data_IF_126058997521
#
_entry.id   IF_126058997521
#
_cell.length_a   1.000
_cell.length_b   1.000
_cell.length_c   1.000
_cell.angle_alpha   90.00
_cell.angle_beta   90.00
_cell.angle_gamma   90.00
#
_symmetry.space_group_name_H-M   'P 1'
#
loop_
_entity.id
_entity.type
_entity.pdbx_description
1 polymer ?
#
# COMPACT_ATOMS: atom_id res chain seq x y z
N UNK A 1 -7.26 -10.77 -31.07
CA UNK A 1 -6.80 -9.30 -30.33
C UNK A 1 -6.53 -10.38 -29.11
N UNK A 2 -5.07 -9.91 -28.46
CA UNK A 2 -4.92 -10.62 -27.33
C UNK A 2 -5.01 -9.56 -25.83
N UNK A 3 -5.17 -10.50 -25.27
CA UNK A 3 -5.49 -9.91 -23.61
C UNK A 3 -3.86 -9.26 -23.13
N UNK A 4 -3.15 -9.97 -23.47
CA UNK A 4 -1.86 -8.90 -23.22
C UNK A 4 -1.49 -7.91 -23.40
N UNK A 5 -2.30 -7.28 -24.31
CA UNK A 5 -2.39 -5.60 -24.48
C UNK A 5 -3.43 -4.89 -23.65
N UNK A 6 -3.79 -5.75 -22.82
CA UNK A 6 -5.07 -4.95 -22.16
C UNK A 6 -4.30 -4.25 -20.40
N UNK A 7 -4.29 -3.51 -20.36
CA UNK A 7 -3.18 -2.61 -19.30
C UNK A 7 -4.50 -3.27 -18.01
N UNK A 8 -5.70 -3.64 -17.85
CA UNK A 8 -6.62 -3.35 -16.82
C UNK A 8 -5.54 -4.59 -16.24
N UNK A 9 -5.59 -5.57 -17.54
CA UNK A 9 -5.69 -7.31 -16.75
C UNK A 9 -3.98 -7.31 -16.12
N UNK A 10 -3.30 -6.44 -17.20
CA UNK A 10 -1.61 -6.46 -16.04
C UNK A 10 -1.77 -5.61 -14.92
N UNK A 11 -2.02 -4.68 -14.94
CA UNK A 11 -2.32 -4.15 -13.62
C UNK A 11 -2.98 -5.00 -12.30
N UNK A 12 -3.87 -5.78 -13.02
CA UNK A 12 -4.33 -6.96 -11.87
C UNK A 12 -3.59 -7.86 -11.04
N UNK A 13 -1.86 -8.12 -11.91
CA UNK A 13 -1.14 -9.04 -11.73
C UNK A 13 -0.73 -8.52 -10.50
N UNK A 14 -0.10 -9.74 -9.23
CA UNK A 14 0.60 -9.15 -8.25
C UNK A 14 2.34 -8.30 -8.68
N UNK A 15 2.48 -9.60 -9.35
CA UNK A 15 3.85 -8.82 -10.15
C UNK A 15 3.93 -7.55 -10.80
N UNK A 16 2.90 -7.54 -11.34
CA UNK A 16 2.89 -5.89 -11.95
C UNK A 16 2.36 -4.44 -11.10
N UNK A 17 1.81 -4.98 -10.05
CA UNK A 17 1.14 -4.12 -8.71
C UNK A 17 2.31 -3.85 -8.50
N UNK A 18 3.42 -4.94 -7.70
CA UNK A 18 4.60 -4.63 -6.94
C UNK A 18 5.05 -4.02 -7.95
N UNK A 19 6.03 -4.05 -8.82
CA UNK A 19 6.99 -2.87 -9.61
C UNK A 19 6.30 -1.85 -9.96
N UNK A 20 5.18 -1.71 -10.10
CA UNK A 20 4.42 0.18 -10.06
C UNK A 20 4.40 0.69 -8.62
N UNK A 21 4.10 -0.32 -7.48
CA UNK A 21 4.58 0.06 -6.29
C UNK A 21 6.20 0.56 -6.50
N UNK A 22 6.94 -0.49 -6.18
CA UNK A 22 7.84 -0.09 -6.49
C UNK A 22 8.94 0.70 -6.98
N UNK A 23 7.96 1.18 -8.14
CA UNK A 23 8.26 2.23 -9.22
C UNK A 23 8.28 3.75 -8.21
N UNK A 24 7.01 3.71 -7.83
CA UNK A 24 6.43 4.77 -7.11
C UNK A 24 7.09 5.29 -5.83
N UNK A 25 7.67 3.96 -5.26
CA UNK A 25 8.84 4.87 -3.92
C UNK A 25 10.42 5.12 -4.28
N UNK A 26 10.27 4.92 -5.24
CA UNK A 26 11.67 5.46 -6.13
C UNK A 26 11.58 6.42 -6.36
N UNK A 27 10.14 7.25 -6.92
CA UNK A 27 10.02 8.64 -7.72
C UNK A 27 9.73 9.79 -6.37
N UNK A 28 8.95 8.83 -5.72
CA UNK A 28 8.82 9.98 -4.49
C UNK A 28 9.59 9.70 -3.20
N UNK A 29 10.18 9.23 -2.88
CA UNK A 29 11.40 8.91 -1.71
C UNK A 29 12.32 8.03 -1.90
N UNK A 30 13.04 8.19 -2.71
CA UNK A 30 14.33 7.50 -3.20
C UNK A 30 15.05 6.90 -2.03
N UNK A 31 15.31 7.48 -0.86
CA UNK A 31 16.10 7.73 0.15
C UNK A 31 15.52 5.89 1.11
N UNK A 32 14.35 5.88 0.83
CA UNK A 32 13.49 4.93 1.48
C UNK A 32 13.39 3.67 0.48
N UNK A 33 13.57 4.03 -0.58
CA UNK A 33 13.15 3.42 -2.04
C UNK A 33 15.16 2.66 -1.88
N UNK A 34 15.84 2.75 -1.43
CA UNK A 34 16.95 2.55 -1.54
C UNK A 34 17.56 1.65 -0.08
N UNK A 35 16.24 1.89 0.98
CA UNK A 35 16.86 1.45 2.29
C UNK A 35 16.00 0.01 1.92
N UNK A 36 14.63 -0.09 1.39
CA UNK A 36 14.13 -1.33 1.06
C UNK A 36 15.14 -2.26 0.60
N UNK A 37 16.20 -2.03 -0.28
CA UNK A 37 17.08 -2.87 -0.92
C UNK A 37 17.46 -3.75 -0.30
N UNK A 38 17.53 -3.18 0.95
CA UNK A 38 18.77 -3.91 2.19
C UNK A 38 17.86 -5.24 2.98
N UNK A 39 16.39 -5.14 2.40
CA UNK A 39 15.79 -5.83 3.55
C UNK A 39 15.73 -7.18 2.36
N UNK A 40 15.34 -8.66 2.99
CA UNK A 40 15.66 -9.91 2.21
C UNK A 40 14.15 -9.66 1.14
N UNK A 41 14.27 -10.18 0.11
CA UNK A 41 13.51 -10.14 -1.12
C UNK A 41 11.38 -10.06 -0.61
N UNK A 42 11.89 -11.16 0.17
CA UNK A 42 10.21 -11.51 0.52
C UNK A 42 10.00 -10.41 1.70
N UNK A 43 10.93 -9.53 2.32
CA UNK A 43 10.15 -8.60 2.80
C UNK A 43 10.38 -6.99 2.74
N UNK A 44 10.58 -7.00 0.85
CA UNK A 44 11.25 -5.73 0.37
C UNK A 44 9.53 -4.97 0.41
N UNK A 45 8.76 -6.14 -0.72
CA UNK A 45 7.23 -5.53 -0.93
C UNK A 45 6.91 -4.73 -0.13
N UNK A 46 6.67 -5.55 1.44
CA UNK A 46 6.35 -5.50 2.36
C UNK A 46 6.81 -3.70 3.44
N UNK A 47 8.01 -3.65 2.83
CA UNK A 47 8.32 -2.02 2.98
C UNK A 47 8.29 -1.11 2.32
N UNK A 48 7.78 -1.49 1.03
CA UNK A 48 7.56 -0.60 -0.20
C UNK A 48 6.36 -0.28 0.39
N UNK A 49 5.12 -1.02 0.54
CA UNK A 49 4.04 -1.12 0.91
C UNK A 49 4.23 0.41 1.86
N UNK A 50 4.53 -0.37 3.29
CA UNK A 50 4.56 0.71 4.19
C UNK A 50 4.92 1.69 4.07
N UNK A 51 5.93 2.09 3.20
CA UNK A 51 6.33 3.21 3.35
C UNK A 51 5.70 4.27 2.02
N UNK A 52 4.99 3.83 1.29
CA UNK A 52 3.77 4.66 0.93
C UNK A 52 2.58 4.87 1.57
N UNK A 53 2.57 4.36 2.20
CA UNK A 53 1.12 4.23 3.32
C UNK A 53 1.80 5.18 4.39
N UNK A 54 3.32 5.32 4.86
CA UNK A 54 3.79 6.19 5.43
C UNK A 54 3.47 8.28 4.43
N UNK A 55 3.77 7.67 3.55
CA UNK A 55 3.68 9.11 2.70
C UNK A 55 2.61 9.90 2.75
N UNK A 56 0.87 8.54 2.46
CA UNK A 56 -0.47 9.00 2.32
C UNK A 56 -0.83 9.56 3.92
N UNK A 57 0.00 8.93 4.97
CA UNK A 57 -0.85 9.70 5.95
C UNK A 57 -0.25 10.71 6.29
N UNK A 58 1.38 11.08 6.12
CA UNK A 58 1.61 12.40 5.80
C UNK A 58 1.08 13.41 5.01
N UNK A 59 0.70 13.02 3.79
CA UNK A 59 0.08 13.85 2.98
C UNK A 59 -1.47 14.49 3.90
N UNK A 60 -2.15 13.45 4.88
CA UNK A 60 -3.38 13.54 5.24
C UNK A 60 -2.89 14.23 6.45
N UNK A 61 -1.90 13.91 7.38
CA UNK A 61 -1.88 15.41 8.51
C UNK A 61 -1.19 16.35 8.04
N UNK A 62 -0.70 16.90 6.85
CA UNK A 62 -0.22 18.02 5.97
C UNK A 62 -1.69 18.91 5.49
N UNK A 63 -3.15 18.21 5.46
CA UNK A 63 -3.97 19.01 4.43
C UNK A 63 -4.26 20.33 5.21
N UNK A 64 -4.49 20.91 4.70
CA UNK A 64 -4.58 23.01 4.85
C UNK A 64 -5.74 22.75 5.98
N UNK A 65 -6.92 21.44 5.49
CA UNK A 65 -7.96 21.73 5.83
C UNK A 65 -8.40 20.42 7.27
N UNK A 66 -8.54 20.94 8.53
CA UNK A 66 -8.53 19.97 9.76
C UNK A 66 -10.02 19.34 9.27
N UNK A 67 -10.53 19.26 8.64
CA UNK A 67 -11.94 18.34 8.97
C UNK A 67 -11.87 17.19 7.61
N UNK A 68 -10.71 17.90 6.43
CA UNK A 68 -10.81 16.90 5.45
C UNK A 68 -9.51 15.24 5.95
N UNK A 69 -8.16 16.45 6.90
CA UNK A 69 -7.88 15.69 7.68
C UNK A 69 -8.31 14.24 8.47
N UNK A 70 -9.30 14.57 9.21
CA UNK A 70 -9.61 14.23 10.12
C UNK A 70 -10.60 12.83 9.40
N UNK A 71 -11.63 13.55 8.18
CA UNK A 71 -12.24 12.20 7.60
C UNK A 71 -11.16 10.95 6.95
N UNK A 72 -10.17 11.96 6.52
CA UNK A 72 -9.13 11.03 5.94
C UNK A 72 -8.76 9.73 6.56
N UNK A 73 -8.14 10.51 7.84
CA UNK A 73 -7.52 9.65 8.96
C UNK A 73 -8.49 8.57 9.72
N UNK A 74 -9.78 9.12 9.77
CA UNK A 74 -10.68 8.08 9.99
C UNK A 74 -10.96 7.08 8.86
N UNK A 75 -10.96 7.40 7.27
CA UNK A 75 -11.00 6.35 6.57
C UNK A 75 -9.90 5.71 6.40
N UNK A 76 -8.90 5.71 6.76
CA UNK A 76 -7.82 5.01 6.81
C UNK A 76 -7.56 3.70 8.04
N UNK A 77 -8.46 4.44 9.02
CA UNK A 77 -8.53 3.66 10.16
C UNK A 77 -9.32 2.65 10.05
N UNK A 78 -10.38 2.51 9.57
CA UNK A 78 -11.68 1.98 8.80
C UNK A 78 -10.83 0.67 7.61
N UNK A 79 -10.41 1.61 7.32
CA UNK A 79 -9.50 0.37 5.70
C UNK A 79 -8.77 -0.39 6.32
N UNK A 80 -7.38 0.04 7.36
CA UNK A 80 -6.98 -0.63 8.10
C UNK A 80 -7.42 -2.00 8.74
N UNK A 81 -8.42 -1.70 9.27
CA UNK A 81 -9.68 -2.98 10.07
C UNK A 81 -9.73 -3.99 8.84
N UNK A 82 -9.94 -3.56 7.73
CA UNK A 82 -10.49 -4.49 6.34
C UNK A 82 -9.04 -5.08 6.06
N UNK A 83 -8.08 -4.40 5.96
CA UNK A 83 -7.00 -4.91 5.76
C UNK A 83 -6.35 -6.10 6.77
N UNK A 84 -7.06 -6.34 8.19
CA UNK A 84 -6.64 -6.89 9.02
C UNK A 84 -8.13 -8.19 8.45
N UNK A 85 -8.78 -8.09 8.05
CA UNK A 85 -9.86 -9.22 7.83
C UNK A 85 -11.36 -8.76 8.75
N UNK A 86 -11.44 -7.67 8.86
CA UNK A 86 -12.57 -6.93 9.24
C UNK A 86 -13.44 -6.80 8.85
N UNK A 87 -14.01 -7.52 8.00
CA UNK A 87 -15.10 -6.83 6.61
C UNK A 87 -14.76 -6.63 5.18
N UNK A 88 -15.30 -6.86 4.12
CA UNK A 88 -14.80 -6.52 2.65
C UNK A 88 -14.10 -5.00 2.66
N UNK A 89 -12.95 -5.40 2.04
CA UNK A 89 -11.76 -4.52 1.27
C UNK A 89 -12.11 -3.67 0.72
N UNK A 90 -11.97 -2.32 0.74
CA UNK A 90 -12.14 -1.26 -0.02
C UNK A 90 -11.35 -1.31 -1.27
N UNK A 91 -11.82 -0.87 -2.25
CA UNK A 91 -11.12 -0.78 -3.26
C UNK A 91 -10.04 0.28 -4.11
N UNK A 92 -9.06 0.05 -3.17
CA UNK A 92 -8.39 1.04 -3.26
C UNK A 92 -6.71 0.28 -3.58
N UNK A 93 -5.93 0.93 -4.39
CA UNK A 93 -4.62 0.41 -4.62
C UNK A 93 -3.47 0.15 -3.86
N UNK A 94 -3.68 0.96 -2.52
CA UNK A 94 -2.51 1.06 -1.79
C UNK A 94 -2.93 0.21 -0.57
N UNK A 95 -4.13 -0.12 -0.44
CA UNK A 95 -5.22 -0.89 0.52
C UNK A 95 -4.90 -2.51 0.24
N UNK A 96 -5.55 -2.55 -0.94
CA UNK A 96 -4.83 -3.74 -1.79
C UNK A 96 -3.56 -4.28 -1.54
N UNK A 97 -2.75 -3.40 -1.87
CA UNK A 97 -1.37 -4.00 -2.05
C UNK A 97 -0.99 -4.65 -0.35
N UNK A 98 -1.59 -3.51 0.52
CA UNK A 98 -1.03 -4.00 1.71
C UNK A 98 -1.96 -5.20 2.41
N UNK A 99 -2.83 -5.77 1.85
CA UNK A 99 -3.46 -6.92 2.24
C UNK A 99 -3.02 -7.81 1.87
N UNK A 100 -2.31 -7.61 0.12
CA UNK A 100 -1.88 -8.77 -0.33
C UNK A 100 -0.32 -9.06 0.44
N UNK A 101 0.28 -8.05 0.94
CA UNK A 101 1.68 -8.33 1.63
C UNK A 101 2.09 -8.77 2.72
N UNK A 102 0.78 -8.78 3.45
CA UNK A 102 0.17 -8.56 4.78
C UNK A 102 -0.40 -10.18 5.08
N UNK A 103 -0.67 -11.05 3.83
CA UNK A 103 -1.56 -12.15 4.27
C UNK A 103 -0.82 -13.39 4.45
N UNK A 104 0.43 -13.23 4.29
CA UNK A 104 1.37 -14.18 5.20
C UNK A 104 2.35 -13.85 6.10
N UNK A 105 1.71 -12.46 7.42
CA UNK A 105 1.81 -12.34 8.02
C UNK A 105 0.84 -11.07 8.64
N UNK A 106 -0.01 -11.74 9.09
CA UNK A 106 -1.32 -11.60 9.59
C UNK A 106 -0.94 -10.54 11.14
N UNK A 107 0.13 -11.56 11.99
CA UNK A 107 0.68 -11.01 13.03
C UNK A 107 1.25 -9.35 12.88
N UNK A 108 1.35 -8.78 12.06
CA UNK A 108 1.67 -7.63 11.70
C UNK A 108 0.72 -6.70 11.90
N UNK A 109 -0.48 -7.09 11.12
CA UNK A 109 -1.44 -6.37 11.57
C UNK A 109 -2.77 -6.61 12.52
N UNK A 110 -2.74 -7.72 13.07
CA UNK A 110 -3.85 -8.51 13.69
C UNK A 110 -3.66 -7.74 14.93
N UNK A 111 -4.69 -7.02 15.73
CA UNK A 111 -4.42 -6.66 16.94
C UNK A 111 -3.81 -7.69 18.51
N UNK A 112 -2.89 -6.82 19.01
CA UNK A 112 -2.31 -7.59 20.39
C UNK A 112 -3.63 -7.62 21.32
#
# INVERSE_FOLDING_TARGET
MSDTANPAKLASSPLAGAAEFDARLKRTDEDRWLASRYAPQAGRQLLVAIYLFHQELQRTLSAKEAMLGKIRVQWWRETLEQVGGKGPLRRHDLAEELARVTSDRSDLIAPM
#
